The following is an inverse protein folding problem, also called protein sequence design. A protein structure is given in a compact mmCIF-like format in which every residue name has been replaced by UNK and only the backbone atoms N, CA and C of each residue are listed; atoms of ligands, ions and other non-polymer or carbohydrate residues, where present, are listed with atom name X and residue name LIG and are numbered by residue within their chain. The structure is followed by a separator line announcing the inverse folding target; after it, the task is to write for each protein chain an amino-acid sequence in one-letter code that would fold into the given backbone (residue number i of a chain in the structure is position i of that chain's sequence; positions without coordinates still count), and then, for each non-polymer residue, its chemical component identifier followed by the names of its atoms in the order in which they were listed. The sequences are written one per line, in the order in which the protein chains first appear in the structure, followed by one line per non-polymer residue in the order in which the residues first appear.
data_IF_984359633698
#
_entry.id   IF_984359633698
#
_cell.length_a   1.000
_cell.length_b   1.000
_cell.length_c   1.000
_cell.angle_alpha   90.00
_cell.angle_beta   90.00
_cell.angle_gamma   90.00
#
_symmetry.space_group_name_H-M   'P 1'
#
loop_
_entity.id
_entity.type
_entity.pdbx_description
1 polymer ?
#
# COMPACT_ATOMS: atom_id res chain seq x y z
N UNK A 1 -4.26 -2.85 28.47
CA UNK A 1 -3.26 -2.28 27.88
C UNK A 1 -3.55 -0.84 26.67
N UNK A 2 -3.50 -0.14 27.02
CA UNK A 2 -4.05 1.18 26.45
C UNK A 2 -3.03 1.16 24.98
N UNK A 3 -3.42 1.18 24.18
CA UNK A 3 -2.45 1.34 22.74
C UNK A 3 -2.17 2.62 22.57
N UNK A 4 -1.28 2.83 22.62
CA UNK A 4 -0.70 4.88 22.50
C UNK A 4 -1.25 4.82 21.17
N UNK A 5 -2.06 6.14 21.10
CA UNK A 5 -2.41 6.11 19.18
C UNK A 5 -1.15 7.47 18.58
N UNK A 6 -0.63 7.15 17.41
CA UNK A 6 0.25 8.47 17.53
C UNK A 6 -0.17 9.85 17.78
N UNK A 7 0.45 10.42 18.25
CA UNK A 7 0.63 11.65 18.80
C UNK A 7 1.20 12.71 17.96
N UNK A 8 1.27 14.31 18.54
CA UNK A 8 1.93 15.52 17.30
C UNK A 8 3.58 15.21 17.31
N UNK A 9 3.91 14.60 18.24
CA UNK A 9 5.30 14.33 18.18
C UNK A 9 5.75 13.29 17.59
N UNK A 10 4.91 12.34 17.31
CA UNK A 10 4.99 10.81 16.08
C UNK A 10 4.96 11.58 15.06
N UNK A 11 3.95 12.42 14.53
CA UNK A 11 3.85 12.92 13.45
C UNK A 11 4.60 13.55 12.72
N UNK A 12 4.95 14.45 13.62
CA UNK A 12 6.54 15.21 13.35
C UNK A 12 7.63 14.48 12.91
N UNK A 13 8.00 13.48 13.69
CA UNK A 13 8.85 12.58 13.58
C UNK A 13 8.61 11.20 12.09
N UNK A 14 7.72 11.22 11.69
CA UNK A 14 7.42 10.57 11.22
C UNK A 14 7.08 11.38 9.46
N UNK A 15 6.62 12.84 9.59
CA UNK A 15 6.96 13.68 8.38
C UNK A 15 8.47 13.99 8.10
N UNK A 16 9.86 13.21 9.15
CA UNK A 16 11.24 13.28 8.64
C UNK A 16 11.49 11.92 8.36
N UNK A 17 10.97 11.38 8.27
CA UNK A 17 11.04 9.47 7.93
C UNK A 17 10.78 9.59 6.24
N UNK A 18 11.77 10.11 5.32
CA UNK A 18 11.46 9.76 3.56
C UNK A 18 12.12 8.63 3.39
N UNK A 19 11.44 7.83 2.01
CA UNK A 19 11.91 7.15 1.24
C UNK A 19 12.15 7.58 0.15
N UNK A 20 12.96 6.64 -0.96
CA UNK A 20 13.18 7.08 -2.14
C UNK A 20 12.10 6.32 -3.08
N UNK A 21 11.10 7.05 -3.59
CA UNK A 21 10.09 6.72 -4.65
C UNK A 21 10.62 6.81 -5.93
N UNK A 22 11.82 7.42 -6.44
CA UNK A 22 11.94 7.41 -7.89
C UNK A 22 12.96 8.61 -7.97
N UNK A 23 13.71 8.28 -8.91
CA UNK A 23 15.31 9.39 -8.78
C UNK A 23 14.47 10.88 -8.74
N UNK A 24 14.99 11.40 -7.69
CA UNK A 24 15.15 12.62 -7.16
C UNK A 24 13.94 13.08 -6.93
N UNK A 25 13.15 11.83 -6.07
CA UNK A 25 11.83 11.88 -5.32
C UNK A 25 12.12 11.13 -4.34
N UNK A 26 11.77 11.80 -3.05
CA UNK A 26 11.17 10.89 -2.03
C UNK A 26 10.01 11.36 -1.44
N UNK A 27 9.33 10.40 -0.55
CA UNK A 27 8.17 10.62 -0.20
C UNK A 27 8.03 10.66 1.68
N UNK A 28 7.72 11.26 2.76
CA UNK A 28 7.70 10.81 3.65
C UNK A 28 6.79 9.66 4.52
N UNK A 29 6.43 9.61 5.67
CA UNK A 29 5.74 8.00 6.28
C UNK A 29 4.49 9.05 6.39
N UNK A 30 3.91 10.01 6.09
CA UNK A 30 2.53 10.53 6.22
C UNK A 30 2.16 10.35 4.95
N UNK A 31 2.91 10.76 4.12
CA UNK A 31 2.36 11.23 2.67
C UNK A 31 2.02 9.44 1.93
N UNK A 32 2.75 8.52 2.78
CA UNK A 32 2.92 7.57 2.09
C UNK A 32 1.65 6.79 2.58
N UNK A 33 0.94 6.40 3.83
CA UNK A 33 -0.14 6.27 4.54
C UNK A 33 -0.61 6.98 3.83
N UNK A 34 -1.27 7.99 3.59
CA UNK A 34 -2.36 8.48 2.45
C UNK A 34 -2.43 8.33 1.68
N UNK A 35 -1.40 7.95 0.91
CA UNK A 35 -1.56 7.69 -0.21
C UNK A 35 -2.02 5.70 -0.40
N UNK A 36 -1.66 5.38 0.02
CA UNK A 36 -2.64 4.12 0.59
C UNK A 36 -3.73 3.72 1.16
N UNK A 37 -3.73 4.48 2.13
CA UNK A 37 -5.41 4.79 2.51
C UNK A 37 -6.19 5.19 1.91
N UNK A 38 -5.39 6.34 0.75
CA UNK A 38 -6.72 6.70 -0.04
C UNK A 38 -6.68 5.67 -1.37
N UNK A 39 -5.90 5.03 -1.93
CA UNK A 39 -5.70 3.77 -2.51
C UNK A 39 -6.84 2.17 -2.14
N UNK A 40 -6.79 2.14 -1.11
CA UNK A 40 -7.60 1.28 -0.31
C UNK A 40 -9.31 2.21 -0.38
N UNK A 41 -9.44 3.20 -0.56
CA UNK A 41 -10.96 3.80 0.29
C UNK A 41 -11.38 3.93 -1.94
N UNK A 42 -10.44 3.54 -2.43
CA UNK A 42 -10.94 3.44 -4.24
C UNK A 42 -11.53 2.66 -4.71
N UNK A 43 -10.82 0.92 -4.03
CA UNK A 43 -11.73 -0.06 -4.12
C UNK A 43 -12.86 -0.40 -3.25
N UNK A 44 -13.20 0.06 -2.21
CA UNK A 44 -14.79 0.87 -1.69
C UNK A 44 -15.80 1.42 -2.64
N UNK A 45 -15.46 1.90 -3.32
CA UNK A 45 -16.39 2.93 -4.67
C UNK A 45 -16.51 2.68 -6.10
N UNK A 46 -17.55 2.97 -6.62
CA UNK A 46 -16.83 3.26 -8.00
C UNK A 46 -16.56 4.85 -7.96
N UNK A 47 -15.82 5.39 -7.80
CA UNK A 47 -14.98 6.39 -8.05
C UNK A 47 -15.54 6.74 -9.36
N UNK A 48 -15.71 7.31 -10.15
CA UNK A 48 -16.17 7.64 -11.58
C UNK A 48 -14.52 7.90 -11.88
N UNK A 49 -13.75 7.39 -13.10
CA UNK A 49 -12.25 7.50 -13.20
C UNK A 49 -11.42 6.35 -13.40
N UNK A 50 -11.01 5.86 -14.40
CA UNK A 50 -10.84 3.99 -14.75
C UNK A 50 -9.33 4.21 -13.84
N UNK A 51 -9.22 3.70 -12.73
CA UNK A 51 -8.23 2.96 -12.62
C UNK A 51 -7.78 1.21 -13.23
N UNK A 52 -7.03 1.40 -13.64
CA UNK A 52 -6.73 0.55 -13.92
C UNK A 52 -5.51 -0.40 -13.52
N UNK A 53 -4.64 -1.58 -14.19
CA UNK A 53 -4.21 -2.31 -13.56
C UNK A 53 -2.63 -1.39 -13.29
N UNK A 54 -2.27 -0.75 -14.13
CA UNK A 54 -1.27 0.08 -13.16
C UNK A 54 -1.39 1.45 -12.33
N UNK A 55 -2.62 1.14 -11.23
CA UNK A 55 -3.14 2.25 -10.77
C UNK A 55 -2.93 1.35 -9.07
N UNK A 56 -3.55 0.45 -9.47
CA UNK A 56 -3.01 -1.03 -8.28
C UNK A 56 -2.03 -1.30 -8.19
N UNK A 57 -0.80 -1.53 -9.28
CA UNK A 57 0.43 -2.04 -9.38
C UNK A 57 1.36 -0.37 -8.60
N UNK A 58 1.05 0.59 -9.00
CA UNK A 58 1.43 1.59 -7.96
C UNK A 58 0.85 1.55 -6.75
N UNK A 59 -0.17 1.39 -6.61
CA UNK A 59 -0.35 1.08 -5.16
C UNK A 59 0.41 0.09 -4.29
N UNK A 60 0.59 -1.18 -4.77
CA UNK A 60 1.19 -1.74 -4.15
C UNK A 60 2.70 -1.56 -4.12
N UNK A 61 3.44 -0.45 -4.43
CA UNK A 61 5.09 -0.19 -4.63
C UNK A 61 4.98 1.22 -3.51
N UNK A 62 3.72 1.43 -3.14
CA UNK A 62 3.35 2.57 -1.73
C UNK A 62 3.33 1.55 -0.83
N UNK A 63 2.87 0.44 -0.70
CA UNK A 63 3.26 -0.46 0.40
C UNK A 63 4.61 -1.00 1.03
N UNK A 64 5.17 -1.39 -0.22
CA UNK A 64 6.93 -1.90 -0.66
C UNK A 64 7.33 -0.29 0.56
N UNK A 65 7.29 0.68 0.21
CA UNK A 65 7.97 2.13 0.57
C UNK A 65 7.20 2.12 2.13
N UNK A 66 6.20 1.88 2.97
CA UNK A 66 5.84 1.99 3.91
C UNK A 66 6.22 0.93 4.46
N UNK A 67 6.82 -0.41 4.27
CA UNK A 67 6.99 -1.46 4.66
C UNK A 67 9.07 -0.91 5.28
N UNK A 68 9.29 -0.24 4.05
CA UNK A 68 10.62 0.25 4.15
C UNK A 68 10.57 1.18 5.12
N UNK A 69 9.78 1.97 5.09
CA UNK A 69 9.80 3.40 6.25
C UNK A 69 9.55 2.80 7.72
N UNK A 70 8.77 1.63 8.05
CA UNK A 70 8.84 0.73 9.05
C UNK A 70 10.19 0.13 9.54
N UNK A 71 10.84 -0.06 8.59
CA UNK A 71 12.28 -0.79 9.14
C UNK A 71 13.11 0.37 9.45
N UNK A 72 12.73 1.56 8.83
CA UNK A 72 14.19 2.69 9.39
C UNK A 72 13.30 3.73 10.81
N UNK A 73 12.07 3.11 11.30
CA UNK A 73 11.74 3.17 12.67
C UNK A 73 11.69 2.88 13.61
N UNK A 74 12.76 3.58 15.05
CA UNK A 74 12.48 3.07 16.31
C UNK A 74 11.43 2.22 16.50
N UNK A 75 12.04 1.46 17.67
CA UNK A 75 10.84 0.27 17.61
C UNK A 75 9.89 0.70 18.59
N UNK A 76 9.96 1.95 19.90
CA UNK A 76 8.50 2.44 20.09
C UNK A 76 7.41 2.95 19.35
N UNK A 77 8.07 4.00 18.27
CA UNK A 77 7.12 4.33 17.10
C UNK A 77 6.84 3.64 15.60
N UNK A 78 7.93 2.25 15.26
CA UNK A 78 7.58 1.53 14.71
C UNK A 78 6.08 0.63 15.07
N UNK A 79 6.27 0.52 16.75
CA UNK A 79 4.74 -0.36 16.75
C UNK A 79 3.74 0.39 16.15
N UNK A 80 3.65 1.71 17.03
CA UNK A 80 2.30 2.23 16.54
C UNK A 80 2.09 2.51 15.22
N UNK A 81 3.11 2.86 14.13
CA UNK A 81 2.92 2.81 13.07
C UNK A 81 2.66 1.45 12.18
N UNK A 82 2.84 0.68 12.93
CA UNK A 82 2.49 -0.42 12.18
C UNK A 82 0.99 -1.18 12.26
N UNK A 83 0.91 -0.78 13.39
CA UNK A 83 -0.78 -0.90 14.09
C UNK A 83 -1.27 0.00 13.13
N UNK A 84 -1.55 1.38 13.19
CA UNK A 84 -1.80 2.45 11.87
C UNK A 84 -1.93 1.20 10.39
N UNK A 85 -0.88 1.32 9.94
CA UNK A 85 -1.14 0.21 8.38
C UNK A 85 -1.63 -1.08 8.58
N UNK A 86 -1.63 -2.03 9.72
CA UNK A 86 -2.72 -3.24 9.91
C UNK A 86 -3.76 -2.64 9.67
N UNK A 87 -4.43 -1.29 10.21
CA UNK A 87 -5.87 -1.18 9.64
C UNK A 87 -6.31 -0.79 8.25
N UNK A 88 -5.23 -0.17 7.78
CA UNK A 88 -5.33 -0.11 6.34
C UNK A 88 -5.13 -1.47 5.72
N UNK A 89 -4.58 -2.76 5.68
CA UNK A 89 -4.05 -3.54 5.27
C UNK A 89 -5.16 -4.61 5.81
N UNK A 90 -6.07 -4.54 7.14
CA UNK A 90 -6.93 -5.29 7.01
C UNK A 90 -8.51 -5.02 6.28
N UNK A 91 -8.48 -4.08 5.60
CA UNK A 91 -9.77 -3.02 4.72
C UNK A 91 -8.69 -3.39 3.94
N UNK A 92 -8.01 -3.54 3.06
CA UNK A 92 -7.31 -4.19 1.87
C UNK A 92 -7.64 -5.57 1.63
N UNK A 93 -7.44 -6.18 2.89
CA UNK A 93 -7.62 -7.87 2.55
C UNK A 93 -9.44 -8.19 2.83
N UNK A 94 -10.16 -7.08 3.07
CA UNK A 94 -11.58 -7.35 3.23
C UNK A 94 -12.42 -7.13 1.89
N UNK A 95 -11.61 -5.78 1.15
CA UNK A 95 -12.26 -5.72 -0.33
C UNK A 95 -10.94 -6.67 -1.68
N UNK A 96 -10.01 -7.66 -1.03
CA UNK A 96 -9.15 -8.14 -2.43
C UNK A 96 -9.84 -10.09 -1.72
N UNK A 97 -8.83 -10.24 -2.62
CA UNK A 97 -8.55 -12.02 -3.10
C UNK A 97 -7.24 -12.35 -3.18
N UNK A 98 -7.08 -13.79 -2.90
CA UNK A 98 -5.86 -13.99 -3.47
C UNK A 98 -5.57 -14.22 -4.77
N UNK A 99 -4.59 -13.39 -5.23
CA UNK A 99 -4.19 -13.92 -6.36
C UNK A 99 -3.44 -15.04 -7.70
N UNK A 100 -4.39 -15.74 -7.46
CA UNK A 100 -4.12 -17.18 -7.74
C UNK A 100 -3.46 -17.75 -9.04
N UNK A 101 -4.13 -16.61 -9.46
CA UNK A 101 -3.67 -16.65 -10.96
C UNK A 101 -2.12 -16.12 -11.34
N UNK A 102 -1.56 -15.37 -10.50
CA UNK A 102 -0.51 -14.46 -10.83
C UNK A 102 -0.79 -13.15 -12.05
N UNK A 103 -1.92 -12.48 -11.86
CA UNK A 103 -2.22 -11.58 -12.70
C UNK A 103 -1.55 -10.05 -12.64
N UNK A 104 -1.70 -10.00 -11.17
CA UNK A 104 -0.55 -8.84 -10.72
C UNK A 104 0.82 -8.82 -11.13
N UNK A 105 1.16 -9.96 -10.86
CA UNK A 105 2.95 -10.14 -11.24
C UNK A 105 2.78 -10.21 -12.88
N UNK A 106 2.43 -10.54 -13.41
CA UNK A 106 2.32 -10.56 -15.17
C UNK A 106 2.03 -9.04 -15.87
N UNK A 107 1.24 -8.10 -15.17
CA UNK A 107 0.73 -6.95 -15.39
C UNK A 107 1.86 -6.34 -15.07
N UNK A 108 2.55 -6.28 -14.15
CA UNK A 108 3.69 -5.72 -13.52
C UNK A 108 4.60 -5.23 -14.44
N UNK A 109 5.00 -6.60 -15.81
CA UNK A 109 6.45 -6.59 -16.12
C UNK A 109 7.66 -6.06 -15.61
N UNK A 110 7.51 -6.82 -14.29
CA UNK A 110 8.89 -6.79 -13.36
C UNK A 110 8.83 -7.56 -12.51
N UNK A 111 9.39 -9.34 -12.76
CA UNK A 111 9.02 -10.16 -11.87
C UNK A 111 10.35 -9.55 -10.63
N UNK A 112 9.77 -9.75 -9.38
CA UNK A 112 10.44 -9.71 -7.79
C UNK A 112 10.23 -10.61 -7.07
N UNK A 113 10.62 -11.75 -7.17
CA UNK A 113 10.86 -12.44 -5.82
C UNK A 113 11.07 -12.20 -4.30
N UNK A 114 11.15 -10.78 -4.30
CA UNK A 114 11.03 -10.23 -3.07
C UNK A 114 9.62 -9.84 -2.43
N UNK A 115 8.60 -9.63 -3.33
CA UNK A 115 7.03 -9.21 -3.47
C UNK A 115 6.40 -9.71 -2.01
N UNK A 116 6.12 -9.03 -1.23
CA UNK A 116 5.49 -9.36 0.23
C UNK A 116 3.60 -9.41 -0.24
N UNK A 117 3.19 -10.08 0.53
CA UNK A 117 1.86 -10.91 0.86
C UNK A 117 0.75 -9.92 -0.05
N UNK A 118 0.79 -8.34 0.08
CA UNK A 118 0.07 -7.39 -0.68
C UNK A 118 -0.11 -7.65 -2.31
N UNK A 119 1.10 -7.83 -2.67
CA UNK A 119 1.27 -8.73 -4.07
C UNK A 119 0.78 -9.57 -4.65
N UNK A 120 0.18 -10.37 -3.77
CA UNK A 120 -0.91 -11.80 -3.98
C UNK A 120 -1.74 -11.62 -3.66
N UNK A 121 -2.50 -10.46 -3.91
CA UNK A 121 -4.12 -9.69 -3.58
C UNK A 121 -4.26 -9.10 -4.95
N UNK A 122 -5.36 -9.11 -5.24
CA UNK A 122 -6.58 -8.95 -6.24
C UNK A 122 -7.89 -8.10 -6.07
N UNK A 123 -8.09 -6.93 -6.40
CA UNK A 123 -9.54 -6.38 -6.42
C UNK A 123 -11.00 -7.49 -6.46
N UNK A 124 -11.52 -7.91 -5.59
CA UNK A 124 -12.62 -8.84 -5.60
C UNK A 124 -13.87 -8.45 -6.93
N UNK A 125 -13.65 -7.20 -7.31
CA UNK A 125 -14.73 -6.26 -8.35
C UNK A 125 -14.36 -5.32 -8.53
N UNK A 126 -14.70 -5.16 -10.23
CA UNK A 126 -14.75 -3.76 -10.37
C UNK A 126 -13.08 -3.39 -11.51
N UNK A 127 -13.18 -2.14 -12.05
CA UNK A 127 -12.35 -1.99 -13.26
C UNK A 127 -11.12 -2.47 -13.29
N UNK A 128 -10.45 -2.39 -11.99
CA UNK A 128 -8.82 -3.01 -11.91
C UNK A 128 -9.04 -4.48 -12.17
N UNK A 129 -9.79 -5.13 -11.54
CA UNK A 129 -9.92 -6.51 -11.46
C UNK A 129 -10.25 -7.30 -13.03
N UNK A 130 -11.22 -6.36 -13.73
CA UNK A 130 -11.40 -6.28 -15.44
C UNK A 130 -10.17 -5.99 -16.41
N UNK A 131 -9.49 -5.23 -15.87
CA UNK A 131 -7.89 -4.52 -16.43
C UNK A 131 -6.80 -5.31 -16.35
N UNK A 132 -6.96 -6.32 -15.13
CA UNK A 132 -5.65 -7.24 -14.97
C UNK A 132 -6.10 -8.52 -15.64
N UNK A 133 -7.30 -8.86 -15.67
CA UNK A 133 -7.84 -10.19 -16.76
C UNK A 133 -7.52 -9.59 -18.51
N UNK A 134 -7.13 -8.59 -18.48
CA UNK A 134 -6.83 -8.15 -20.20
C UNK A 134 -5.28 -8.17 -20.10
N UNK A 135 -4.77 -7.42 -19.30
CA UNK A 135 -3.27 -7.24 -19.31
C UNK A 135 -2.48 -8.12 -18.27
N UNK A 136 -3.10 -9.08 -17.78
CA UNK A 136 -2.02 -9.68 -16.48
C UNK A 136 -2.57 -10.76 -17.32
#
# INVERSE_FOLDING_TARGET
MSGERLDDADLAHLAAVTVAVAPGRALDAIALLGAWRAHVATCEGDRPGVRGARDHIAALCFRDWIAQVSALLPADLRGRYDRTVAVIDDRFKALTEPDVDGLVERAADFPDSMHDWWWFRIPRTGPVRDDLRHHG
#
